data_IF_259840480761
#
_entry.id   IF_259840480761
#
_cell.length_a   1.000
_cell.length_b   1.000
_cell.length_c   1.000
_cell.angle_alpha   90.00
_cell.angle_beta   90.00
_cell.angle_gamma   90.00
#
_symmetry.space_group_name_H-M   'P 1'
#
loop_
_entity.id
_entity.type
_entity.pdbx_description
1 polymer ?
#
# COMPACT_ATOMS: atom_id res chain seq x y z
N UNK A 1 19.33 16.54 3.23
CA UNK A 1 19.34 15.20 2.45
C UNK A 1 17.68 14.85 1.36
N UNK A 2 17.87 14.96 0.49
CA UNK A 2 16.86 14.84 -0.51
C UNK A 2 16.21 13.68 -0.61
N UNK A 3 15.06 13.43 -0.06
CA UNK A 3 14.29 12.03 0.43
C UNK A 3 13.45 12.07 -1.00
N UNK A 4 13.69 12.40 -1.91
CA UNK A 4 12.90 12.29 -3.05
C UNK A 4 12.49 11.23 -3.79
N UNK A 5 13.13 9.92 -3.09
CA UNK A 5 12.51 8.46 -3.24
C UNK A 5 11.52 8.08 -2.77
N UNK A 6 11.44 8.75 -1.00
CA UNK A 6 10.81 8.03 -0.10
C UNK A 6 9.10 8.50 -0.58
N UNK A 7 8.10 7.80 -0.31
CA UNK A 7 6.63 7.81 -0.17
C UNK A 7 5.73 6.95 0.69
N UNK A 8 4.99 8.27 0.38
CA UNK A 8 3.81 7.45 1.95
C UNK A 8 2.76 6.63 1.07
N UNK A 9 2.13 5.62 1.69
CA UNK A 9 1.11 4.82 1.02
C UNK A 9 0.01 5.34 2.16
N UNK A 10 -0.61 5.39 1.47
CA UNK A 10 -2.55 4.91 2.00
C UNK A 10 -3.12 4.01 1.78
N UNK A 11 -3.48 2.95 2.57
CA UNK A 11 -4.02 1.90 2.53
C UNK A 11 -5.91 1.96 2.99
N UNK A 12 -6.67 1.47 2.41
CA UNK A 12 -7.94 1.29 2.75
C UNK A 12 -7.74 -0.34 2.74
N UNK A 13 -8.31 -0.97 3.64
CA UNK A 13 -8.17 -2.78 4.10
C UNK A 13 -9.59 -3.08 4.69
N UNK A 14 -10.19 -4.11 3.70
CA UNK A 14 -11.08 -4.85 4.56
C UNK A 14 -10.57 -6.12 4.38
N UNK A 15 -10.47 -6.50 5.77
CA UNK A 15 -10.19 -8.30 6.12
C UNK A 15 -11.45 -8.60 6.01
N UNK A 16 -11.56 -10.15 5.63
CA UNK A 16 -12.77 -10.98 5.82
C UNK A 16 -13.26 -11.06 7.90
N UNK A 17 -14.61 -11.71 8.03
CA UNK A 17 -14.33 -12.13 8.97
C UNK A 17 -14.27 -13.81 9.36
N UNK A 18 -13.15 -14.01 10.01
CA UNK A 18 -13.24 -15.36 10.31
C UNK A 18 -14.11 -16.17 11.09
N UNK A 19 -14.43 -15.67 11.90
CA UNK A 19 -16.34 -16.35 12.57
C UNK A 19 -17.33 -16.23 11.99
N UNK A 20 -17.65 -15.39 11.00
CA UNK A 20 -18.78 -15.63 9.93
C UNK A 20 -18.43 -14.77 8.54
N UNK A 21 -17.45 -16.03 7.82
CA UNK A 21 -16.81 -16.15 6.64
C UNK A 21 -17.85 -15.57 5.45
N UNK A 22 -19.10 -15.10 5.35
CA UNK A 22 -19.83 -14.36 4.48
C UNK A 22 -19.66 -13.30 4.43
N UNK A 23 -18.95 -12.50 5.59
CA UNK A 23 -19.14 -11.08 5.72
C UNK A 23 -17.56 -10.81 6.18
N UNK A 24 -17.09 -9.03 6.15
CA UNK A 24 -16.10 -8.53 5.66
C UNK A 24 -16.04 -7.79 7.28
N UNK A 25 -15.06 -7.50 7.90
CA UNK A 25 -14.85 -6.48 9.18
C UNK A 25 -15.22 -5.09 8.21
N UNK A 26 -15.41 -4.43 9.50
CA UNK A 26 -15.40 -2.99 8.59
C UNK A 26 -14.54 -2.36 8.11
N UNK A 27 -14.60 -1.14 6.93
CA UNK A 27 -13.26 -1.11 6.17
C UNK A 27 -12.46 -0.17 7.17
N UNK A 28 -10.96 -0.25 7.52
CA UNK A 28 -9.70 0.73 8.27
C UNK A 28 -9.32 1.07 7.00
N UNK A 29 -8.73 2.55 7.76
CA UNK A 29 -7.54 3.33 6.80
C UNK A 29 -6.15 3.82 7.80
N UNK A 30 -5.25 2.76 7.13
CA UNK A 30 -3.56 2.61 7.36
C UNK A 30 -3.05 3.60 6.80
N UNK A 31 -1.44 3.73 7.25
CA UNK A 31 -0.63 4.39 6.13
C UNK A 31 0.42 3.77 6.63
N UNK A 32 1.25 3.65 5.02
CA UNK A 32 2.73 2.95 5.38
C UNK A 32 3.82 3.66 4.16
N UNK A 33 4.71 3.70 4.50
CA UNK A 33 6.40 3.92 4.18
C UNK A 33 6.58 3.15 2.84
N UNK A 34 6.97 3.29 1.72
CA UNK A 34 7.44 2.94 0.31
C UNK A 34 8.60 3.70 0.01
N UNK A 35 9.34 3.15 -1.28
CA UNK A 35 10.58 3.84 -1.82
C UNK A 35 10.11 3.31 -3.65
N UNK A 36 10.58 4.74 -4.02
CA UNK A 36 10.36 4.04 -5.92
C UNK A 36 11.48 3.82 -6.08
N UNK A 37 11.16 2.47 -6.65
CA UNK A 37 12.90 1.67 -7.13
C UNK A 37 12.97 1.81 -8.66
N UNK A 38 11.77 1.98 -9.78
CA UNK A 38 12.06 2.46 -10.89
C UNK A 38 10.48 3.37 -11.59
N UNK A 39 10.52 3.76 -12.47
CA UNK A 39 9.44 5.07 -13.20
C UNK A 39 8.09 4.07 -12.88
N UNK A 40 6.81 4.78 -12.05
CA UNK A 40 6.23 4.35 -11.95
C UNK A 40 6.11 3.02 -10.84
N UNK A 41 7.08 2.20 -9.92
CA UNK A 41 7.27 1.41 -9.43
C UNK A 41 7.87 1.62 -7.87
N UNK A 42 6.55 1.38 -6.68
CA UNK A 42 7.27 1.54 -5.22
C UNK A 42 7.23 0.23 -4.68
N UNK A 43 8.64 -0.14 -3.71
CA UNK A 43 8.50 -0.65 -2.79
C UNK A 43 7.91 -0.81 -1.39
N UNK A 44 6.93 -1.76 -1.12
CA UNK A 44 6.72 -1.70 0.81
C UNK A 44 6.56 -2.91 1.33
N UNK A 45 6.70 -2.80 2.00
CA UNK A 45 5.88 -4.33 3.07
C UNK A 45 4.59 -4.53 2.89
N UNK A 46 4.25 -6.29 2.35
CA UNK A 46 3.40 -6.89 2.38
C UNK A 46 2.26 -6.29 3.43
N UNK A 47 2.46 -6.36 4.44
CA UNK A 47 1.40 -6.09 5.55
C UNK A 47 0.61 -4.62 5.10
N UNK A 48 1.48 -3.71 4.60
CA UNK A 48 0.74 -2.25 4.13
C UNK A 48 -0.37 -2.57 3.30
N UNK A 49 -0.26 -3.41 2.41
CA UNK A 49 -1.08 -3.38 1.10
C UNK A 49 -1.95 -5.02 1.44
N UNK A 50 -1.88 -5.34 2.58
CA UNK A 50 -2.62 -6.56 3.18
C UNK A 50 -4.10 -6.33 3.42
N UNK A 51 -5.45 -6.96 2.21
CA UNK A 51 -6.22 -6.70 2.33
C UNK A 51 -6.74 -5.02 1.89
N UNK A 52 -5.93 -4.64 1.12
CA UNK A 52 -6.25 -3.17 0.47
C UNK A 52 -7.37 -3.24 -0.48
N UNK A 53 -8.45 -2.86 -0.86
CA UNK A 53 -9.32 -2.34 -1.37
C UNK A 53 -9.08 -1.01 -1.65
N UNK A 54 -8.06 -0.32 -1.62
CA UNK A 54 -7.95 0.81 -2.22
C UNK A 54 -7.00 1.56 -1.51
N UNK A 55 -5.53 2.09 -3.01
CA UNK A 55 -4.17 2.22 -2.55
C UNK A 55 -3.96 3.43 -2.97
N UNK A 56 -3.39 4.58 -2.12
CA UNK A 56 -2.77 5.67 -2.77
C UNK A 56 -1.26 6.34 -2.43
N UNK A 57 -0.71 6.29 -3.33
CA UNK A 57 0.38 6.98 -2.83
C UNK A 57 0.89 8.42 -2.93
N UNK A 58 1.74 9.14 -1.97
CA UNK A 58 1.81 10.43 -2.16
C UNK A 58 3.58 10.60 -1.57
N UNK A 59 4.39 11.85 -2.21
CA UNK A 59 5.61 11.83 -2.39
C UNK A 59 5.58 12.42 -1.08
N UNK A 60 6.50 12.52 -0.75
CA UNK A 60 6.64 13.96 0.87
C UNK A 60 6.72 15.41 0.29
N UNK A 61 7.62 15.94 -0.80
CA UNK A 61 7.41 17.18 -1.45
C UNK A 61 6.39 16.94 -2.26
N UNK A 62 5.44 16.36 -2.68
CA UNK A 62 4.34 16.70 -3.44
C UNK A 62 3.07 16.64 -3.02
N UNK A 63 2.19 17.58 -2.53
CA UNK A 63 1.03 17.39 -1.95
C UNK A 63 0.12 16.35 -2.77
N UNK A 64 0.10 15.93 -4.13
CA UNK A 64 -0.88 14.81 -5.16
C UNK A 64 -0.78 13.79 -4.17
N UNK A 65 -1.86 13.11 -4.26
CA UNK A 65 -1.87 11.54 -3.98
C UNK A 65 -2.32 10.88 -5.74
N UNK A 66 -1.92 10.02 -5.81
CA UNK A 66 -1.98 9.40 -7.02
C UNK A 66 -2.64 7.17 -6.24
N UNK A 67 -3.25 7.23 -7.12
CA UNK A 67 -3.75 5.62 -6.93
C UNK A 67 -2.68 4.71 -7.60
N UNK A 68 -2.37 3.84 -6.55
CA UNK A 68 -1.46 3.00 -6.38
C UNK A 68 -2.47 1.58 -6.95
N UNK A 69 -1.88 0.66 -7.20
CA UNK A 69 -2.11 -0.96 -7.66
C UNK A 69 -1.19 -1.93 -7.11
N UNK A 70 -1.59 -2.80 -7.12
CA UNK A 70 -0.53 -4.04 -6.54
C UNK A 70 -0.20 -4.89 -7.62
N UNK A 71 1.25 -4.94 -8.17
CA UNK A 71 1.58 -5.50 -8.99
C UNK A 71 2.07 -6.74 -8.49
N UNK A 72 2.55 -6.76 -7.55
CA UNK A 72 2.81 -8.14 -7.10
C UNK A 72 3.23 -8.34 -5.26
N UNK A 73 3.04 -9.33 -4.57
CA UNK A 73 3.08 -9.60 -3.10
C UNK A 73 3.81 -10.97 -2.61
N UNK A 74 4.72 -10.59 -2.53
CA UNK A 74 5.31 -11.93 -1.65
C UNK A 74 5.22 -11.98 -0.06
N UNK A 75 4.10 -12.48 1.00
CA UNK A 75 4.05 -12.56 2.58
C UNK A 75 5.40 -13.34 3.34
N UNK A 76 6.08 -14.13 2.74
CA UNK A 76 7.34 -14.86 2.92
C UNK A 76 8.63 -14.11 3.56
N UNK A 77 8.29 -12.86 2.36
CA UNK A 77 9.63 -12.06 2.31
C UNK A 77 9.17 -10.91 3.35
N UNK A 78 7.99 -10.41 3.48
CA UNK A 78 7.06 -9.06 3.64
C UNK A 78 7.27 -8.19 3.02
N UNK A 79 6.92 -8.29 1.50
CA UNK A 79 7.38 -7.08 0.50
C UNK A 79 6.25 -7.59 -0.46
N UNK A 80 5.93 -6.14 -0.79
CA UNK A 80 5.13 -5.82 -1.76
C UNK A 80 5.34 -4.80 -3.14
N UNK A 81 5.20 -4.96 -3.84
CA UNK A 81 5.29 -3.84 -5.26
C UNK A 81 4.21 -3.21 -6.01
N UNK A 82 3.93 -2.25 -6.13
CA UNK A 82 3.36 -1.04 -6.60
C UNK A 82 3.20 -0.39 -7.74
N UNK A 83 2.33 -0.37 -8.77
CA UNK A 83 2.24 0.59 -9.39
C UNK A 83 1.45 1.39 -9.62
N UNK A 84 1.90 2.78 -10.09
CA UNK A 84 1.70 4.01 -10.18
C UNK A 84 0.74 4.16 -11.10
#
# INVERSE_FOLDING_TARGET
>A
MDNQSVVRIYATAQSPDYQVPWQTQPPESSTGSGVVIAPGRVLTGAHVVADATFLQVQKVSDPNKFVARVEAICHDAALALLAV
#
